data_IF_558321688605
#
_entry.id   IF_558321688605
#
_cell.length_a   1.000
_cell.length_b   1.000
_cell.length_c   1.000
_cell.angle_alpha   90.00
_cell.angle_beta   90.00
_cell.angle_gamma   90.00
#
_symmetry.space_group_name_H-M   'P 1'
#
loop_
_entity.id
_entity.type
_entity.pdbx_description
1 polymer ?
#
# COMPACT_ATOMS: atom_id res chain seq x y z
N UNK A 1 -0.68 15.27 -22.17
CA UNK A 1 -1.67 14.41 -22.84
C UNK A 1 -2.63 13.70 -22.21
N UNK A 2 -3.56 13.85 -21.66
CA UNK A 2 -4.26 13.11 -21.04
C UNK A 2 -4.39 11.09 -21.58
N UNK A 3 -3.72 10.51 -20.89
CA UNK A 3 -3.58 9.15 -21.34
C UNK A 3 -5.27 8.11 -21.58
N UNK A 4 -5.50 8.14 -23.03
CA UNK A 4 -6.87 7.66 -23.25
C UNK A 4 -7.07 6.23 -22.30
N UNK A 5 -8.21 6.29 -21.74
CA UNK A 5 -8.70 4.69 -21.34
C UNK A 5 -9.13 4.02 -22.58
N UNK A 6 -8.52 2.86 -22.35
CA UNK A 6 -8.78 1.85 -23.31
C UNK A 6 -10.04 1.54 -23.80
N UNK A 7 -10.37 1.05 -25.29
CA UNK A 7 -11.61 0.47 -25.50
C UNK A 7 -11.91 -0.57 -24.80
N UNK A 8 -12.68 -0.76 -23.81
CA UNK A 8 -12.55 -1.86 -22.94
C UNK A 8 -14.71 -2.00 -22.51
N UNK A 9 -14.61 -2.71 -21.40
CA UNK A 9 -16.69 -2.95 -21.32
C UNK A 9 -16.29 -2.31 -20.19
N UNK A 10 -17.36 -1.66 -19.37
CA UNK A 10 -17.57 -1.27 -18.14
C UNK A 10 -16.92 -1.48 -17.19
N UNK A 11 -17.14 -3.27 -16.99
CA UNK A 11 -16.63 -3.94 -15.96
C UNK A 11 -15.55 -3.64 -16.12
N UNK A 12 -14.13 -3.66 -17.14
CA UNK A 12 -13.16 -4.14 -17.32
C UNK A 12 -12.69 -1.99 -16.61
N UNK A 13 -13.66 -0.92 -17.21
CA UNK A 13 -13.17 -0.08 -16.77
C UNK A 13 -13.38 -0.05 -15.21
N UNK A 14 -14.61 -0.39 -14.63
CA UNK A 14 -14.61 -0.38 -13.18
C UNK A 14 -13.54 -0.93 -12.25
N UNK A 15 -13.21 -2.31 -12.76
CA UNK A 15 -12.30 -3.02 -12.29
C UNK A 15 -10.63 -2.45 -12.14
N UNK A 16 -10.74 -1.96 -13.55
CA UNK A 16 -9.08 -2.11 -13.36
C UNK A 16 -8.73 -0.16 -13.38
N UNK A 17 -9.49 0.62 -14.04
CA UNK A 17 -9.09 2.03 -14.00
C UNK A 17 -9.50 2.73 -13.64
N UNK A 18 -10.25 3.19 -12.97
CA UNK A 18 -11.44 3.86 -12.12
C UNK A 18 -11.66 3.15 -10.53
N UNK A 19 -11.37 4.80 -10.15
CA UNK A 19 -11.35 4.67 -8.25
C UNK A 19 -12.73 4.94 -8.22
N UNK A 20 -12.98 4.00 -7.19
CA UNK A 20 -14.55 3.35 -6.41
C UNK A 20 -14.51 3.42 -5.25
N UNK A 21 -13.50 3.37 -4.76
CA UNK A 21 -13.23 3.47 -3.42
C UNK A 21 -13.00 4.38 -2.00
N UNK A 22 -12.35 5.37 -3.13
CA UNK A 22 -12.09 6.77 -2.67
C UNK A 22 -13.22 7.67 -1.87
N UNK A 23 -13.60 7.85 -0.80
CA UNK A 23 -14.75 8.88 -0.90
C UNK A 23 -14.78 10.13 -1.14
N UNK A 24 -16.05 10.54 -2.50
CA UNK A 24 -16.50 11.28 -3.44
C UNK A 24 -15.84 12.51 -2.66
N UNK A 25 -15.55 13.18 -3.81
CA UNK A 25 -14.69 14.97 -3.44
C UNK A 25 -16.29 15.74 -3.07
N UNK A 26 -16.20 16.78 -2.59
CA UNK A 26 -17.27 17.79 -2.66
C UNK A 26 -17.56 18.07 -3.85
N UNK A 27 -17.33 18.33 -5.07
CA UNK A 27 -17.67 18.46 -6.21
C UNK A 27 -18.48 17.46 -6.65
N UNK A 28 -18.37 16.25 -6.61
CA UNK A 28 -18.59 14.93 -6.69
C UNK A 28 -20.28 15.28 -6.25
N UNK A 29 -20.15 15.51 -4.55
CA UNK A 29 -20.92 15.69 -4.48
C UNK A 29 -21.90 16.57 -4.61
N UNK A 30 -21.59 17.63 -5.21
CA UNK A 30 -22.58 18.39 -5.47
C UNK A 30 -23.38 18.08 -6.95
N UNK A 31 -22.34 17.48 -7.70
CA UNK A 31 -22.92 16.72 -8.89
C UNK A 31 -23.79 15.86 -8.89
N UNK A 32 -24.02 15.37 -7.74
CA UNK A 32 -24.97 14.22 -7.40
C UNK A 32 -26.22 14.35 -6.56
N UNK A 33 -26.25 15.51 -6.04
CA UNK A 33 -27.09 16.25 -5.56
C UNK A 33 -28.06 16.48 -6.35
N UNK A 34 -27.69 17.05 -7.72
CA UNK A 34 -28.25 17.59 -8.68
C UNK A 34 -28.92 16.12 -9.83
N UNK A 35 -28.91 15.18 -9.00
CA UNK A 35 -29.00 13.71 -9.63
C UNK A 35 -30.18 13.55 -8.71
N UNK A 36 -30.89 13.64 -7.48
CA UNK A 36 -31.69 13.31 -6.86
C UNK A 36 -32.92 13.36 -7.13
N UNK A 37 -33.82 13.18 -6.71
CA UNK A 37 -35.33 13.26 -7.00
C UNK A 37 -35.99 13.54 -6.05
N UNK A 38 -35.47 13.10 -4.89
CA UNK A 38 -35.77 13.25 -3.54
C UNK A 38 -34.99 14.53 -2.47
N UNK A 39 -36.48 15.27 -2.15
CA UNK A 39 -35.51 16.73 -1.94
C UNK A 39 -34.66 16.85 -0.39
N UNK A 40 -34.89 16.13 0.62
CA UNK A 40 -34.15 15.56 1.73
C UNK A 40 -32.73 14.73 0.91
N UNK A 41 -32.40 14.03 0.17
CA UNK A 41 -31.56 13.64 -0.38
C UNK A 41 -30.68 14.57 -0.59
N UNK A 42 -31.23 15.41 -1.96
CA UNK A 42 -30.49 16.65 -2.67
C UNK A 42 -29.93 17.59 -1.43
N UNK A 43 -30.83 18.06 -0.73
CA UNK A 43 -30.52 19.22 0.60
C UNK A 43 -29.17 18.77 1.77
N UNK A 44 -29.15 16.99 2.42
CA UNK A 44 -28.26 16.68 2.68
C UNK A 44 -26.60 16.25 1.99
N UNK A 45 -27.21 16.18 0.72
CA UNK A 45 -25.85 15.97 -0.33
C UNK A 45 -25.25 17.32 -0.50
N UNK A 46 -25.93 18.53 -0.74
CA UNK A 46 -25.84 20.10 -0.97
C UNK A 46 -25.00 20.15 0.75
N UNK A 47 -25.93 19.67 2.07
CA UNK A 47 -24.46 20.12 3.25
C UNK A 47 -23.83 19.44 3.52
N UNK A 48 -23.50 18.56 3.17
CA UNK A 48 -21.85 17.53 2.70
C UNK A 48 -21.40 18.28 1.46
N UNK A 49 -21.78 18.46 0.75
CA UNK A 49 -20.91 19.09 -0.22
C UNK A 49 -20.57 21.04 0.25
N UNK A 50 -21.08 21.12 0.64
CA UNK A 50 -21.19 23.00 0.97
C UNK A 50 -20.17 23.67 2.77
N UNK A 51 -20.83 22.60 3.33
CA UNK A 51 -20.15 22.54 4.82
C UNK A 51 -19.04 21.61 5.29
N UNK A 52 -17.30 22.33 5.03
CA UNK A 52 -16.65 21.70 5.21
C UNK A 52 -16.22 20.41 6.79
N UNK A 53 -16.66 20.90 7.85
CA UNK A 53 -16.76 20.40 9.08
C UNK A 53 -17.68 19.07 8.84
N UNK A 54 -19.24 19.39 8.60
CA UNK A 54 -19.89 18.41 8.03
C UNK A 54 -19.37 17.28 6.97
N UNK A 55 -18.31 17.31 5.92
CA UNK A 55 -18.09 17.00 4.98
C UNK A 55 -16.86 15.87 5.68
N UNK A 56 -15.93 16.21 6.13
CA UNK A 56 -14.91 16.37 7.08
C UNK A 56 -15.34 15.02 8.10
N UNK A 57 -16.39 15.15 8.57
CA UNK A 57 -17.01 13.87 10.14
C UNK A 57 -17.76 13.11 9.36
N UNK A 58 -18.33 13.25 7.86
CA UNK A 58 -19.15 12.11 7.19
C UNK A 58 -17.93 11.34 6.76
N UNK A 59 -16.82 11.44 6.03
CA UNK A 59 -15.94 11.44 5.41
C UNK A 59 -15.13 10.24 6.47
N UNK A 60 -14.58 10.86 7.41
CA UNK A 60 -13.31 10.22 8.16
C UNK A 60 -14.28 9.14 9.07
N UNK A 61 -15.73 9.41 9.46
CA UNK A 61 -16.86 8.81 10.33
C UNK A 61 -17.00 7.31 9.53
N UNK A 62 -17.23 7.27 8.18
CA UNK A 62 -17.82 6.29 7.03
C UNK A 62 -16.81 6.27 6.60
N UNK A 63 -16.30 6.31 6.16
CA UNK A 63 -14.97 6.14 4.70
C UNK A 63 -15.87 5.92 3.85
N UNK A 64 -16.84 6.60 3.50
CA UNK A 64 -17.67 6.10 2.32
C UNK A 64 -16.88 5.63 0.91
N UNK A 65 -17.52 4.26 0.02
CA UNK A 65 -17.17 3.93 -0.94
C UNK A 65 -17.94 4.31 -1.50
N UNK A 66 -17.66 4.45 -2.70
CA UNK A 66 -18.78 5.15 -4.20
C UNK A 66 -20.05 4.26 -4.22
N UNK A 67 -20.24 3.42 -4.39
CA UNK A 67 -21.54 2.41 -3.80
C UNK A 67 -22.17 2.46 -2.66
N UNK A 68 -21.33 2.54 -1.44
CA UNK A 68 -22.57 2.61 0.24
C UNK A 68 -22.73 4.17 -0.06
N UNK A 69 -22.27 4.95 -1.00
CA UNK A 69 -22.84 7.05 -0.99
C UNK A 69 -24.27 7.09 -2.07
N UNK A 70 -24.58 5.70 -2.67
CA UNK A 70 -25.47 5.68 -3.67
C UNK A 70 -26.28 5.46 -2.61
N UNK A 71 -25.95 4.26 -1.96
CA UNK A 71 -27.13 3.21 -1.59
C UNK A 71 -27.39 4.47 -0.20
N UNK A 72 -27.05 4.84 0.40
CA UNK A 72 -27.21 6.00 1.17
C UNK A 72 -28.15 7.36 0.82
N UNK A 73 -27.91 7.70 -0.24
CA UNK A 73 -28.88 8.47 -0.92
C UNK A 73 -29.90 7.84 -1.98
N UNK A 74 -30.63 6.99 -2.05
CA UNK A 74 -31.26 6.22 -2.99
C UNK A 74 -32.31 6.78 -3.98
N UNK A 75 -32.12 7.81 -3.60
CA UNK A 75 -33.32 9.21 -4.84
C UNK A 75 -32.22 9.73 -6.28
N UNK A 76 -30.53 9.61 -5.84
CA UNK A 76 -29.30 9.80 -6.83
C UNK A 76 -29.55 9.29 -7.90
N UNK A 77 -29.95 9.65 -8.96
CA UNK A 77 -29.82 9.09 -10.50
C UNK A 77 -28.69 9.49 -11.14
N UNK A 78 -27.50 9.17 -11.18
CA UNK A 78 -26.68 9.91 -12.30
C UNK A 78 -26.72 9.49 -13.52
N UNK A 79 -26.85 10.13 -14.83
CA UNK A 79 -26.60 9.25 -15.67
C UNK A 79 -25.15 8.49 -15.99
N UNK A 80 -25.31 7.32 -16.23
CA UNK A 80 -24.23 6.08 -16.26
C UNK A 80 -22.82 6.72 -16.89
N UNK A 81 -22.95 7.27 -17.82
CA UNK A 81 -21.68 8.19 -18.79
C UNK A 81 -21.24 8.89 -18.22
N UNK A 82 -21.84 9.75 -17.36
CA UNK A 82 -21.23 11.06 -16.74
C UNK A 82 -21.29 11.05 -15.66
N UNK A 83 -21.32 10.35 -14.50
CA UNK A 83 -21.12 9.39 -13.85
C UNK A 83 -20.05 8.84 -13.64
N UNK A 84 -19.48 7.87 -14.46
CA UNK A 84 -18.08 7.43 -14.68
C UNK A 84 -17.15 8.66 -15.08
N UNK A 85 -17.34 9.60 -16.01
CA UNK A 85 -16.33 10.62 -16.29
C UNK A 85 -15.92 11.55 -15.70
N UNK A 86 -16.90 11.38 -14.00
CA UNK A 86 -16.14 12.38 -13.02
C UNK A 86 -15.00 11.33 -11.76
N UNK A 87 -14.84 10.16 -12.13
CA UNK A 87 -14.97 9.56 -11.40
C UNK A 87 -13.20 9.67 -11.38
N UNK A 88 -12.40 9.51 -10.62
CA UNK A 88 -10.61 9.57 -10.50
C UNK A 88 -10.41 8.18 -11.26
N UNK A 89 -9.18 8.46 -12.22
CA UNK A 89 -8.06 7.44 -11.93
C UNK A 89 -7.79 6.23 -10.61
N UNK A 90 -7.86 5.01 -11.37
CA UNK A 90 -7.39 4.29 -10.16
C UNK A 90 -5.61 3.92 -10.04
N UNK A 91 -5.16 4.88 -8.82
CA UNK A 91 -3.49 5.14 -9.32
C UNK A 91 -2.81 3.66 -8.56
N UNK A 92 -1.59 3.29 -9.36
CA UNK A 92 -0.85 2.83 -8.78
C UNK A 92 -0.31 2.40 -7.42
N UNK A 93 -0.29 1.34 -6.78
CA UNK A 93 0.16 1.41 -5.42
C UNK A 93 1.67 0.76 -5.19
N UNK A 94 2.68 1.86 -4.54
CA UNK A 94 4.23 1.40 -4.88
C UNK A 94 4.46 0.08 -3.84
N UNK A 95 5.08 -0.84 -3.47
CA UNK A 95 5.97 -1.15 -3.08
C UNK A 95 7.41 -1.74 -2.96
N UNK A 96 8.41 -1.26 -2.12
CA UNK A 96 9.77 -1.83 -1.92
C UNK A 96 9.83 -3.10 -2.20
N UNK A 97 10.88 -3.41 -3.49
CA UNK A 97 11.01 -4.71 -3.70
C UNK A 97 12.03 -4.85 -2.64
N UNK A 98 11.32 -6.09 -2.46
CA UNK A 98 12.45 -7.38 -1.42
C UNK A 98 13.13 -8.34 -1.83
N UNK A 99 14.01 -8.14 -2.89
CA UNK A 99 14.76 -9.56 -3.86
C UNK A 99 15.98 -8.68 -4.24
N UNK A 100 17.10 -9.04 -4.19
CA UNK A 100 18.19 -8.88 -5.08
C UNK A 100 17.98 -9.42 -6.40
N UNK A 101 18.15 -9.17 -7.43
CA UNK A 101 18.05 -9.17 -8.85
C UNK A 101 19.42 -10.65 -8.92
N UNK A 102 20.24 -10.34 -8.06
CA UNK A 102 21.47 -11.50 -8.21
C UNK A 102 21.38 -12.57 -7.99
N UNK A 103 20.60 -12.56 -6.51
CA UNK A 103 19.95 -13.80 -5.72
C UNK A 103 18.16 -14.13 -6.94
N UNK A 104 17.69 -13.59 -7.46
CA UNK A 104 16.42 -14.24 -8.25
C UNK A 104 16.42 -13.38 -9.05
N UNK A 105 17.07 -13.93 -10.62
CA UNK A 105 17.47 -12.96 -11.82
C UNK A 105 15.74 -12.64 -12.53
N UNK A 106 14.64 -13.65 -11.92
CA UNK A 106 13.91 -13.53 -13.02
C UNK A 106 12.51 -13.29 -11.77
N UNK A 107 12.74 -13.25 -10.78
CA UNK A 107 11.62 -12.84 -9.61
C UNK A 107 11.87 -11.25 -9.11
N UNK A 108 10.75 -10.83 -8.70
CA UNK A 108 10.34 -9.81 -7.56
C UNK A 108 9.44 -10.14 -6.49
N UNK A 109 10.41 -9.94 -5.08
CA UNK A 109 9.52 -10.31 -4.26
C UNK A 109 8.99 -8.87 -3.77
N UNK A 110 7.94 -9.10 -2.92
CA UNK A 110 7.13 -7.99 -2.32
C UNK A 110 6.75 -8.44 -0.51
N UNK A 111 6.93 -6.89 0.18
CA UNK A 111 6.68 -7.38 1.68
C UNK A 111 5.57 -6.47 1.30
N UNK A 112 4.27 -7.42 1.83
CA UNK A 112 3.05 -6.47 1.43
C UNK A 112 2.35 -6.47 3.12
N UNK A 113 1.84 -5.60 3.86
CA UNK A 113 1.42 -5.72 4.80
C UNK A 113 -0.37 -5.68 4.57
N UNK A 114 -1.33 -6.76 4.38
CA UNK A 114 -2.63 -6.78 4.33
C UNK A 114 -3.33 -5.22 4.88
N UNK A 115 -3.99 -4.65 4.21
CA UNK A 115 -4.87 -3.61 4.89
C UNK A 115 -6.74 -3.84 4.99
N UNK A 116 -6.29 -3.86 6.13
CA UNK A 116 -8.54 -3.96 6.59
C UNK A 116 -8.57 -2.99 7.44
N UNK A 117 -9.43 -2.66 7.76
CA UNK A 117 -10.24 -1.40 8.29
C UNK A 117 -11.73 -1.27 8.47
N UNK A 118 -12.44 -0.88 10.17
CA UNK A 118 -13.85 -0.83 10.09
C UNK A 118 -14.09 0.50 9.83
N UNK A 119 -14.80 1.21 8.94
CA UNK A 119 -15.82 1.89 9.29
C UNK A 119 -16.39 2.53 10.72
N UNK A 120 -17.25 3.58 10.99
CA UNK A 120 -17.97 3.54 12.82
C UNK A 120 -17.08 3.71 14.02
N UNK A 121 -15.92 4.17 13.65
CA UNK A 121 -14.83 3.06 14.87
C UNK A 121 -14.71 1.18 15.58
N UNK A 122 -15.13 1.34 14.56
CA UNK A 122 -14.94 -0.50 14.85
C UNK A 122 -16.29 -1.06 14.22
N UNK A 123 -17.31 -0.24 14.53
CA UNK A 123 -18.40 -1.08 14.53
C UNK A 123 -19.71 -1.28 12.91
N UNK A 124 -19.05 -0.04 11.80
CA UNK A 124 -19.48 0.12 10.64
C UNK A 124 -18.79 -1.04 9.84
N UNK A 125 -19.69 -0.98 8.39
CA UNK A 125 -18.84 -2.15 7.54
C UNK A 125 -16.94 -2.06 7.34
N UNK A 126 -17.07 -3.82 7.42
CA UNK A 126 -15.09 -3.78 6.77
C UNK A 126 -15.01 -3.35 5.35
N UNK A 127 -13.89 -2.65 5.70
CA UNK A 127 -13.35 -2.26 4.09
C UNK A 127 -11.80 -2.76 3.71
N UNK A 128 -11.68 -3.13 2.72
CA UNK A 128 -10.29 -3.78 2.79
C UNK A 128 -9.46 -2.80 1.66
N UNK A 129 -8.12 -2.67 1.31
CA UNK A 129 -7.02 -1.84 1.30
C UNK A 129 -6.92 -2.71 -0.45
N UNK A 130 -7.36 -1.87 -1.15
CA UNK A 130 -7.85 -2.38 -2.76
C UNK A 130 -6.12 -3.19 -3.47
N UNK A 131 -4.74 -2.26 -3.29
CA UNK A 131 -4.23 -3.17 -4.04
C UNK A 131 -3.42 -4.33 -2.75
N UNK A 132 -3.08 -4.53 -1.69
CA UNK A 132 -2.92 -5.28 -0.79
C UNK A 132 -3.67 -7.05 -0.91
N UNK A 133 -5.01 -6.27 -0.59
CA UNK A 133 -6.63 -7.30 -0.55
C UNK A 133 -6.29 -8.30 -2.84
N UNK A 134 -6.66 -7.01 -3.46
CA UNK A 134 -5.67 -7.79 -4.73
C UNK A 134 -4.87 -8.80 -4.61
N UNK A 135 -3.28 -8.01 -4.31
CA UNK A 135 -2.56 -9.12 -4.34
C UNK A 135 -2.14 -10.36 -3.48
N UNK A 136 -3.36 -10.49 -2.18
CA UNK A 136 -3.39 -11.12 -1.23
C UNK A 136 -4.31 -12.48 -1.89
N UNK A 137 -5.23 -12.53 -3.06
CA UNK A 137 -6.33 -12.99 -3.35
C UNK A 137 -5.49 -13.96 -4.99
N UNK A 138 -4.72 -12.87 -5.42
CA UNK A 138 -3.87 -13.66 -6.89
C UNK A 138 -3.65 -15.26 -6.68
N UNK A 139 -3.72 -16.05 -7.50
CA UNK A 139 -3.58 -17.09 -7.94
C UNK A 139 -2.46 -17.41 -8.35
N UNK A 140 -1.37 -18.52 -8.53
CA UNK A 140 -0.51 -18.85 -9.54
C UNK A 140 -0.75 -18.87 -11.12
N UNK A 141 -0.02 -17.86 -11.70
CA UNK A 141 -0.36 -17.67 -13.03
C UNK A 141 -0.93 -16.63 -13.51
N UNK A 142 -1.53 -16.17 -12.26
CA UNK A 142 -2.57 -14.78 -12.44
C UNK A 142 -1.21 -13.52 -13.05
N UNK A 143 -1.70 -12.97 -14.05
CA UNK A 143 -1.53 -11.79 -14.87
C UNK A 143 -1.31 -10.10 -13.93
N UNK A 144 -0.47 -9.53 -13.64
CA UNK A 144 -0.25 -8.50 -12.91
C UNK A 144 0.26 -7.49 -13.31
N UNK A 145 0.22 -6.09 -14.03
CA UNK A 145 0.47 -4.70 -14.81
C UNK A 145 1.07 -3.96 -13.39
N UNK A 146 2.33 -4.03 -14.14
CA UNK A 146 3.72 -3.52 -12.89
C UNK A 146 4.67 -2.94 -13.80
N UNK A 147 4.92 -2.32 -13.24
CA UNK A 147 6.13 -1.34 -13.71
C UNK A 147 7.36 -0.91 -12.14
N UNK A 148 8.62 -0.66 -12.91
CA UNK A 148 9.39 -0.33 -12.11
C UNK A 148 9.86 1.12 -11.73
N UNK A 149 9.73 1.42 -10.72
CA UNK A 149 10.34 3.18 -10.31
C UNK A 149 11.14 3.08 -9.40
N UNK A 150 12.63 3.65 -10.03
CA UNK A 150 14.31 3.36 -9.20
C UNK A 150 14.13 4.81 -8.37
N UNK A 151 14.35 4.12 -7.31
CA UNK A 151 14.75 5.09 -6.14
C UNK A 151 16.10 5.32 -5.87
N UNK A 152 16.61 5.97 -6.78
CA UNK A 152 17.91 6.74 -6.67
C UNK A 152 18.51 7.36 -5.51
N UNK A 153 17.89 7.67 -4.77
CA UNK A 153 18.44 8.05 -3.29
C UNK A 153 18.01 6.84 -2.04
N UNK A 154 17.54 5.76 -2.31
CA UNK A 154 17.73 4.51 -1.87
C UNK A 154 18.39 3.83 -2.10
N UNK A 155 19.85 3.52 -3.18
CA UNK A 155 20.20 2.63 -3.04
C UNK A 155 21.76 2.61 -2.40
N UNK A 156 22.29 1.17 -2.39
CA UNK A 156 23.10 0.66 -1.49
C UNK A 156 24.41 1.25 -2.14
N UNK A 157 25.30 2.08 -0.94
CA UNK A 157 26.60 2.59 -1.28
C UNK A 157 27.49 2.02 -1.69
N UNK A 158 28.21 2.58 -2.92
CA UNK A 158 29.49 1.81 -3.88
C UNK A 158 30.05 1.96 -3.12
N UNK A 159 30.88 2.39 -1.99
CA UNK A 159 31.82 2.43 -1.18
C UNK A 159 31.58 1.43 0.00
N UNK A 160 32.40 0.49 0.20
CA UNK A 160 32.10 -1.08 1.03
C UNK A 160 32.88 -0.46 2.43
N UNK A 161 33.37 0.82 2.39
CA UNK A 161 34.05 0.92 3.73
C UNK A 161 33.09 1.88 4.48
N UNK A 162 32.06 2.45 4.00
CA UNK A 162 31.00 3.12 5.01
C UNK A 162 30.26 2.30 5.82
N UNK A 163 30.12 2.02 7.01
CA UNK A 163 29.24 1.67 7.73
C UNK A 163 27.60 2.14 7.36
N UNK A 164 26.77 1.25 7.27
CA UNK A 164 25.09 1.10 7.24
C UNK A 164 24.47 0.77 8.58
N UNK A 165 23.78 2.14 8.40
CA UNK A 165 22.74 1.61 9.42
C UNK A 165 21.24 1.67 8.85
N UNK A 166 20.72 0.43 8.79
CA UNK A 166 19.15 0.26 8.50
C UNK A 166 17.94 0.24 9.53
N UNK A 167 17.17 0.86 9.48
CA UNK A 167 16.21 1.35 10.12
C UNK A 167 14.57 0.86 9.57
N UNK A 168 14.32 -0.21 10.02
CA UNK A 168 12.76 -0.22 9.52
C UNK A 168 11.61 -1.38 10.12
N UNK A 169 11.09 -0.82 10.77
CA UNK A 169 9.81 -1.39 11.89
C UNK A 169 9.10 -2.21 10.84
N UNK A 170 8.35 -3.26 10.98
CA UNK A 170 7.43 -4.00 10.05
C UNK A 170 7.84 -3.97 8.47
N UNK A 171 6.65 -3.83 7.71
CA UNK A 171 6.83 -4.07 6.44
C UNK A 171 8.36 -3.28 5.98
N UNK A 172 8.55 -1.85 6.60
CA UNK A 172 9.72 -1.20 6.39
C UNK A 172 10.81 -1.66 5.95
N UNK A 173 11.17 -3.29 6.26
CA UNK A 173 12.57 -4.27 6.60
C UNK A 173 12.41 -4.43 4.87
N UNK A 174 11.18 -4.42 4.03
CA UNK A 174 10.90 -5.09 2.70
C UNK A 174 12.42 -4.29 1.93
N UNK A 175 13.02 -3.06 1.88
CA UNK A 175 13.97 -2.87 0.91
C UNK A 175 15.55 -3.56 1.34
N UNK A 176 15.59 -3.43 2.75
CA UNK A 176 16.72 -4.22 3.50
C UNK A 176 16.58 -5.37 3.36
N UNK A 177 15.39 -6.56 2.72
CA UNK A 177 15.86 -7.94 2.40
C UNK A 177 16.59 -7.26 0.99
N UNK A 178 16.18 -6.80 0.05
CA UNK A 178 16.73 -6.96 -1.14
C UNK A 178 18.82 -6.07 -1.01
N UNK A 179 18.98 -5.36 -0.14
CA UNK A 179 20.53 -5.08 0.25
C UNK A 179 21.02 -6.12 1.05
N UNK A 180 20.65 -7.13 1.99
CA UNK A 180 21.62 -8.12 2.63
C UNK A 180 21.47 -9.70 1.97
N UNK A 181 20.40 -9.63 0.88
CA UNK A 181 20.51 -10.72 -0.17
C UNK A 181 21.45 -10.10 -1.87
N UNK A 182 21.77 -9.05 -1.67
CA UNK A 182 22.86 -8.26 -2.61
C UNK A 182 24.31 -8.38 -1.85
N UNK A 183 24.02 -8.02 -0.76
CA UNK A 183 25.54 -8.00 0.13
C UNK A 183 26.09 -9.53 0.18
N UNK A 184 25.32 -10.68 0.45
CA UNK A 184 25.05 -12.30 1.17
C UNK A 184 25.96 -12.33 -0.82
N UNK A 185 25.11 -12.10 -2.01
CA UNK A 185 25.67 -12.76 -3.12
C UNK A 185 27.13 -11.60 -3.26
N UNK A 186 27.36 -11.03 -3.33
CA UNK A 186 28.92 -9.97 -3.49
C UNK A 186 29.94 -10.93 -2.56
N UNK A 187 29.41 -11.39 -0.99
CA UNK A 187 30.43 -11.97 -0.32
C UNK A 187 30.38 -13.50 -1.07
N UNK A 188 29.59 -14.18 -1.50
CA UNK A 188 29.70 -15.03 -2.21
C UNK A 188 30.77 -15.90 -3.35
N UNK A 189 30.27 -14.52 -4.00
CA UNK A 189 31.70 -14.63 -5.65
C UNK A 189 33.17 -14.21 -5.54
N UNK A 190 33.17 -13.13 -4.57
CA UNK A 190 34.49 -12.41 -4.37
C UNK A 190 35.38 -12.71 -3.46
N UNK A 191 36.65 -13.67 -3.58
CA UNK A 191 37.17 -13.78 -2.18
C UNK A 191 37.70 -13.00 -2.06
N UNK A 192 37.85 -11.62 -2.18
CA UNK A 192 38.39 -10.56 -1.69
C UNK A 192 37.47 -9.06 -1.84
N UNK A 193 36.60 -9.88 -1.59
CA UNK A 193 35.46 -8.50 -1.42
C UNK A 193 34.54 -7.79 -0.29
N UNK A 194 34.95 -6.62 -0.11
CA UNK A 194 34.82 -5.97 1.06
C UNK A 194 32.97 -5.65 1.25
N UNK A 195 32.50 -6.21 1.83
CA UNK A 195 31.29 -5.30 2.14
C UNK A 195 31.31 -4.35 2.97
N UNK A 196 30.34 -2.96 3.45
CA UNK A 196 30.38 -2.40 5.05
C UNK A 196 29.67 -3.13 5.76
N UNK A 197 30.26 -2.29 7.35
CA UNK A 197 29.58 -2.73 8.18
C UNK A 197 28.38 -2.56 8.24
N UNK A 198 27.44 -3.58 8.39
CA UNK A 198 25.68 -3.37 8.62
C UNK A 198 25.18 -3.47 9.98
N UNK A 199 24.49 -2.58 10.50
CA UNK A 199 23.46 -2.64 11.36
C UNK A 199 21.92 -2.54 11.56
N UNK A 200 21.15 -3.79 11.49
CA UNK A 200 20.13 -3.51 11.37
C UNK A 200 19.04 -3.49 12.72
N UNK A 201 18.51 -2.04 12.26
CA UNK A 201 17.29 -2.18 13.94
C UNK A 201 15.19 -2.09 13.54
N UNK A 202 15.11 -3.92 14.07
CA UNK A 202 14.19 -3.92 13.42
C UNK A 202 12.93 -3.58 14.46
N UNK A 203 11.93 -3.32 14.29
CA UNK A 203 10.84 -3.41 14.89
C UNK A 203 9.73 -4.19 14.83
N UNK A 204 8.74 -4.21 15.61
CA UNK A 204 7.19 -5.16 15.85
C UNK A 204 6.30 -5.01 16.84
N UNK A 205 5.24 -5.44 16.70
CA UNK A 205 4.69 -5.89 17.97
C UNK A 205 4.59 -7.07 19.08
N UNK A 206 4.98 -8.26 18.47
CA UNK A 206 5.53 -9.51 19.05
C UNK A 206 6.70 -10.22 18.31
N UNK A 207 7.35 -11.20 18.90
CA UNK A 207 8.09 -12.16 18.14
C UNK A 207 7.55 -12.88 17.11
N UNK A 208 5.89 -13.21 17.55
CA UNK A 208 5.34 -13.83 16.47
C UNK A 208 5.16 -13.41 15.40
N UNK A 209 5.71 -12.04 14.92
CA UNK A 209 5.49 -11.11 13.63
C UNK A 209 6.72 -10.89 13.20
N UNK A 210 7.77 -11.47 13.83
CA UNK A 210 9.12 -11.20 13.54
C UNK A 210 9.77 -11.40 12.25
N UNK A 211 9.09 -10.58 11.21
CA UNK A 211 9.36 -10.58 9.96
C UNK A 211 10.77 -11.05 9.22
N UNK A 212 11.18 -11.87 8.46
CA UNK A 212 12.17 -12.36 7.91
C UNK A 212 13.27 -13.09 9.28
N UNK A 213 12.93 -13.42 10.12
CA UNK A 213 13.83 -13.53 11.39
C UNK A 213 15.04 -14.65 11.17
N UNK A 214 14.42 -15.86 10.66
CA UNK A 214 15.32 -16.88 9.92
C UNK A 214 16.57 -16.36 8.64
N UNK A 215 16.28 -15.68 7.83
CA UNK A 215 16.78 -15.29 7.26
C UNK A 215 17.96 -13.82 7.66
N UNK A 216 17.28 -13.25 8.68
CA UNK A 216 17.88 -12.58 9.47
C UNK A 216 19.28 -13.20 10.22
N UNK A 217 18.78 -14.45 11.21
CA UNK A 217 19.79 -14.80 11.91
C UNK A 217 20.69 -15.73 10.76
N UNK A 218 20.57 -16.18 9.60
CA UNK A 218 21.56 -16.63 8.72
C UNK A 218 22.33 -15.45 8.29
N UNK A 219 21.71 -14.57 7.99
CA UNK A 219 22.81 -12.94 7.77
C UNK A 219 23.70 -12.80 8.43
N UNK A 220 23.33 -12.57 9.61
CA UNK A 220 24.48 -12.71 10.97
C UNK A 220 25.06 -13.59 11.00
N UNK A 221 25.11 -15.07 10.82
CA UNK A 221 25.90 -16.06 11.06
C UNK A 221 27.21 -15.98 9.61
N UNK A 222 26.97 -15.65 8.66
CA UNK A 222 27.42 -15.29 7.46
C UNK A 222 28.20 -14.13 7.37
N UNK A 223 27.83 -13.00 8.72
CA UNK A 223 28.74 -11.89 8.62
C UNK A 223 28.16 -10.91 7.72
N UNK A 224 27.10 -10.76 7.02
CA UNK A 224 26.17 -9.89 6.14
C UNK A 224 25.93 -8.97 7.17
N UNK A 225 25.00 -9.39 7.67
CA UNK A 225 24.76 -8.60 9.06
C UNK A 225 25.39 -8.64 10.20
N UNK A 226 26.21 -6.86 10.80
CA UNK A 226 27.15 -6.95 11.90
C UNK A 226 26.34 -7.32 13.16
N UNK A 227 25.16 -6.65 12.99
CA UNK A 227 24.47 -6.67 14.09
C UNK A 227 22.69 -6.51 13.79
N UNK A 228 22.09 -6.63 14.89
CA UNK A 228 20.66 -7.31 14.52
C UNK A 228 19.65 -6.45 15.56
N UNK A 229 19.44 -5.59 15.72
CA UNK A 229 18.49 -5.17 17.12
C UNK A 229 17.22 -5.55 16.81
N UNK A 230 16.14 -6.05 18.02
CA UNK A 230 14.91 -6.14 17.53
C UNK A 230 14.28 -5.32 18.74
N UNK A 231 13.27 -4.58 17.82
CA UNK A 231 12.35 -3.62 19.31
C UNK A 231 10.68 -4.17 19.00
N UNK A 232 10.35 -4.68 20.38
CA UNK A 232 9.13 -5.18 20.64
C UNK A 232 8.05 -4.56 21.11
N UNK A 233 7.19 -3.75 20.53
CA UNK A 233 6.37 -2.78 20.76
C UNK A 233 4.66 -2.88 21.87
N UNK A 234 4.39 -4.53 21.87
CA UNK A 234 3.38 -4.86 22.36
C UNK A 234 4.35 -6.57 22.88
N UNK A 235 5.12 -7.17 23.23
CA UNK A 235 4.78 -8.35 24.11
C UNK A 235 4.87 -8.31 25.53
N UNK A 236 4.84 -9.25 26.06
CA UNK A 236 4.27 -9.41 27.36
C UNK A 236 5.90 -9.49 28.10
N UNK A 237 5.79 -8.98 29.31
CA UNK A 237 6.74 -8.63 30.27
C UNK A 237 8.22 -8.30 29.34
N UNK A 238 8.17 -7.33 28.89
CA UNK A 238 9.06 -6.35 27.57
C UNK A 238 9.08 -5.13 28.26
N UNK A 239 9.90 -4.20 28.99
CA UNK A 239 9.86 -2.87 28.96
C UNK A 239 9.93 -2.07 27.82
N UNK A 240 9.02 -0.70 27.43
CA UNK A 240 8.96 0.06 26.40
C UNK A 240 10.34 0.90 26.88
#
# INVERSE_FOLDING_TARGET
>A
PHERLPVCSLRTLLTRFMDITTPPTRQLLTYLASCCSDKADEERLLMLANESSVYEDWRYWKLPHLLEVLEEFPSCRPPAAVFVAQLNALQPRFYSISSSPRKYSKEIHLTVAIVTYRAEDGEGAEHYGVCSNYLANLQPDDKIFLFVRSAPSFHMSKDPTRPVILIGPGTGIAPFRSFWQEWDHIKSEMVDCKIPEVWLFFGCRTKNVDLYRDEKEEMVQKGVLDRVFLALSREENIPK
#
